data_IF_706219951720
#
_entry.id   IF_706219951720
#
_cell.length_a   1.000
_cell.length_b   1.000
_cell.length_c   1.000
_cell.angle_alpha   90.00
_cell.angle_beta   90.00
_cell.angle_gamma   90.00
#
_symmetry.space_group_name_H-M   'P 1'
#
loop_
_entity.id
_entity.type
_entity.pdbx_description
1 polymer ?
#
# COMPACT_ATOMS: atom_id res chain seq x y z
N UNK A 1 -2.78 -35.94 10.53
CA UNK A 1 -1.76 -34.49 10.72
C UNK A 1 -2.70 -33.52 11.22
N UNK A 2 -3.44 -33.68 10.62
CA UNK A 2 -4.99 -32.33 11.12
C UNK A 2 -5.02 -32.24 13.01
N UNK A 3 -4.93 -33.63 13.42
CA UNK A 3 -5.14 -33.83 14.73
C UNK A 3 -3.90 -33.25 15.73
N UNK A 4 -2.89 -33.48 14.78
CA UNK A 4 -1.75 -32.72 15.70
C UNK A 4 -1.74 -30.94 15.28
N UNK A 5 -1.55 -31.04 14.05
CA UNK A 5 -1.69 -29.11 13.95
C UNK A 5 -3.01 -28.61 14.70
N UNK A 6 -3.86 -29.15 15.05
CA UNK A 6 -5.11 -28.41 15.66
C UNK A 6 -4.42 -28.54 17.48
N UNK A 7 -4.20 -29.48 17.81
CA UNK A 7 -3.48 -29.80 18.77
C UNK A 7 -2.53 -28.47 19.20
N UNK A 8 -1.40 -28.64 18.57
CA UNK A 8 -0.65 -27.26 18.47
C UNK A 8 -1.16 -25.99 18.92
N UNK A 9 -1.63 -26.34 17.55
CA UNK A 9 -2.76 -24.37 17.22
C UNK A 9 -3.47 -24.20 18.72
N UNK A 10 -4.22 -24.96 19.31
CA UNK A 10 -4.68 -24.82 20.84
C UNK A 10 -3.59 -24.47 22.22
N UNK A 11 -2.27 -24.95 21.75
CA UNK A 11 -1.77 -25.47 22.67
C UNK A 11 -1.27 -23.75 23.02
N UNK A 12 -0.82 -23.21 21.93
CA UNK A 12 -0.12 -22.09 21.55
C UNK A 12 -1.08 -20.76 21.78
N UNK A 13 -2.02 -21.09 21.33
CA UNK A 13 -3.54 -19.91 21.91
C UNK A 13 -3.60 -19.75 23.20
N UNK A 14 -3.18 -20.92 23.83
CA UNK A 14 -3.34 -20.90 25.68
C UNK A 14 -2.68 -20.00 26.04
N UNK A 15 -0.94 -19.96 25.64
CA UNK A 15 -0.12 -19.71 26.00
C UNK A 15 0.09 -18.08 25.82
N UNK A 16 -0.81 -17.62 24.82
CA UNK A 16 -1.00 -16.57 24.12
C UNK A 16 -0.37 -15.87 22.77
N UNK A 17 -0.08 -17.29 21.80
CA UNK A 17 0.31 -17.01 20.26
C UNK A 17 -0.97 -16.96 20.14
N UNK A 18 -1.07 -16.01 19.01
CA UNK A 18 -1.84 -15.67 17.67
C UNK A 18 -1.91 -15.30 16.32
N UNK A 19 -2.07 -15.94 15.60
CA UNK A 19 -1.89 -15.69 14.19
C UNK A 19 -2.73 -13.97 13.65
N UNK A 20 -0.96 -13.17 12.91
CA UNK A 20 -1.38 -11.96 12.97
C UNK A 20 -2.43 -12.16 11.25
N UNK A 21 -3.66 -11.42 11.53
CA UNK A 21 -4.68 -11.53 10.46
C UNK A 21 -4.41 -10.09 9.37
N UNK A 22 -4.68 -10.83 8.37
CA UNK A 22 -4.44 -9.55 7.43
C UNK A 22 -5.40 -9.80 6.17
N UNK A 23 -6.25 -8.64 5.92
CA UNK A 23 -7.13 -9.19 4.75
C UNK A 23 -6.30 -8.41 3.50
N UNK A 24 -6.35 -9.49 2.79
CA UNK A 24 -5.84 -10.20 1.55
C UNK A 24 -6.73 -8.47 0.68
N UNK A 25 -5.95 -7.94 0.13
CA UNK A 25 -6.75 -6.60 -1.34
C UNK A 25 -6.93 -5.57 -0.31
N UNK A 26 -7.07 -5.90 0.56
CA UNK A 26 -7.63 -4.24 1.53
C UNK A 26 -6.45 -3.98 2.21
N UNK A 27 -5.52 -4.81 2.76
CA UNK A 27 -4.76 -4.21 4.44
C UNK A 27 -3.34 -3.62 3.96
N UNK A 28 -3.13 -2.15 4.06
CA UNK A 28 -1.30 -1.91 3.61
C UNK A 28 -0.37 -2.47 4.60
N UNK A 29 0.47 -3.15 3.70
CA UNK A 29 1.98 -3.63 4.98
C UNK A 29 2.39 -2.79 5.84
N UNK A 30 2.59 -3.30 6.63
CA UNK A 30 2.95 -2.38 7.95
C UNK A 30 4.66 -3.17 8.32
N UNK A 31 5.71 -2.04 8.23
CA UNK A 31 6.55 -2.95 8.41
C UNK A 31 7.14 -3.31 10.00
N UNK A 32 5.99 -3.74 10.94
CA UNK A 32 6.05 -3.97 12.26
C UNK A 32 5.22 -5.08 12.06
N UNK A 33 4.37 -5.27 11.08
CA UNK A 33 3.61 -6.66 11.72
C UNK A 33 3.95 -7.41 10.39
N UNK A 34 4.86 -6.78 9.39
CA UNK A 34 4.91 -7.46 7.81
C UNK A 34 6.03 -7.38 7.12
N UNK A 35 6.79 -8.45 6.32
CA UNK A 35 7.58 -8.37 6.02
C UNK A 35 7.52 -8.58 4.62
N UNK A 36 8.04 -7.46 3.43
CA UNK A 36 7.81 -7.69 2.34
C UNK A 36 9.19 -8.49 1.40
N UNK A 37 8.46 -9.39 0.98
CA UNK A 37 9.34 -10.60 0.63
C UNK A 37 9.21 -10.68 -1.15
N UNK A 38 8.08 -9.82 -1.95
CA UNK A 38 7.73 -9.87 -3.24
C UNK A 38 6.75 -9.19 -3.52
N UNK A 39 6.65 -8.30 -4.98
CA UNK A 39 5.77 -7.50 -5.28
C UNK A 39 5.55 -7.76 -6.66
N UNK A 40 4.58 -7.56 -6.73
CA UNK A 40 3.45 -7.93 -8.62
C UNK A 40 3.07 -6.55 -8.99
N UNK A 41 2.77 -5.93 -9.85
CA UNK A 41 2.11 -5.10 -10.87
C UNK A 41 1.05 -5.32 -10.70
N UNK A 42 0.17 -4.23 -10.02
CA UNK A 42 -1.36 -4.36 -10.17
C UNK A 42 -1.83 -2.93 -10.51
N UNK A 43 -2.64 -2.71 -11.51
CA UNK A 43 -3.39 -1.69 -11.71
C UNK A 43 -4.46 -1.19 -10.72
N UNK A 44 -5.48 -2.54 -10.58
CA UNK A 44 -6.60 -2.11 -10.16
C UNK A 44 -6.74 -1.82 -8.06
N UNK A 45 -5.81 -2.37 -7.59
CA UNK A 45 -4.88 -1.96 -6.30
C UNK A 45 -4.11 -0.95 -5.97
N UNK A 46 -4.08 -0.24 -4.75
CA UNK A 46 -3.27 0.79 -4.40
C UNK A 46 -2.20 0.60 -3.89
N UNK A 47 -0.51 1.05 -4.28
CA UNK A 47 0.45 0.68 -4.06
C UNK A 47 0.83 0.27 -2.38
N UNK A 48 1.51 -0.82 -2.16
CA UNK A 48 1.94 -1.48 -1.11
C UNK A 48 0.57 -2.35 -0.37
N UNK A 49 -0.18 -2.43 -1.09
CA UNK A 49 -1.62 -3.15 -0.76
C UNK A 49 -0.96 -4.64 -0.90
N UNK A 50 -1.41 -5.38 0.27
CA UNK A 50 -1.15 -6.88 0.51
C UNK A 50 -2.30 -7.49 -0.51
N UNK A 51 -1.22 -8.45 -1.50
CA UNK A 51 -1.78 -9.13 -2.56
C UNK A 51 -1.75 -10.77 -2.17
N UNK A 52 -0.57 -10.95 -1.19
CA UNK A 52 -0.57 -13.05 -0.74
C UNK A 52 -0.11 -12.84 0.67
N UNK A 53 -0.44 -13.34 1.66
CA UNK A 53 0.45 -13.84 2.93
C UNK A 53 1.34 -15.01 2.24
N UNK A 54 2.20 -15.35 2.09
CA UNK A 54 2.97 -16.49 1.56
C UNK A 54 3.36 -17.04 2.91
N UNK A 55 3.65 -16.66 4.02
CA UNK A 55 3.83 -17.01 5.38
C UNK A 55 3.32 -16.34 6.50
N UNK A 56 2.89 -16.92 7.15
CA UNK A 56 1.91 -16.43 8.58
C UNK A 56 3.06 -16.26 9.50
N UNK A 57 2.34 -14.93 10.09
CA UNK A 57 3.10 -14.37 10.82
C UNK A 57 2.19 -14.31 12.53
N UNK A 58 2.97 -14.36 13.54
CA UNK A 58 2.48 -15.04 15.12
C UNK A 58 2.75 -13.54 15.76
N UNK A 59 1.69 -13.04 16.65
CA UNK A 59 2.08 -12.80 17.68
C UNK A 59 2.19 -12.79 19.25
N UNK A 60 2.61 -12.99 20.44
CA UNK A 60 3.07 -13.42 21.75
C UNK A 60 2.41 -11.97 22.48
N UNK A 61 1.09 -12.01 22.87
CA UNK A 61 0.79 -11.30 24.26
C UNK A 61 0.85 -9.81 23.39
N UNK A 62 0.20 -9.67 22.12
CA UNK A 62 0.64 -8.17 21.12
C UNK A 62 1.86 -8.30 20.73
N UNK A 63 2.70 -8.92 21.40
CA UNK A 63 4.30 -8.28 20.49
C UNK A 63 4.63 -9.40 19.57
N UNK A 64 4.84 -8.76 18.60
CA UNK A 64 5.49 -9.41 17.32
C UNK A 64 6.35 -10.74 17.23
N UNK A 65 5.96 -11.51 17.43
CA UNK A 65 6.58 -12.90 17.77
C UNK A 65 7.41 -13.22 16.09
N UNK A 66 6.79 -12.86 14.89
CA UNK A 66 7.14 -13.87 13.39
C UNK A 66 6.36 -12.58 12.77
N UNK A 67 6.90 -11.83 12.09
CA UNK A 67 5.86 -11.02 10.91
C UNK A 67 5.58 -11.88 10.06
N UNK A 68 4.41 -11.59 8.94
CA UNK A 68 4.16 -12.37 8.43
C UNK A 68 4.44 -12.06 7.07
N UNK A 69 5.05 -13.17 6.05
CA UNK A 69 5.76 -12.64 4.59
C UNK A 69 4.55 -12.47 3.87
N UNK A 70 4.53 -10.95 3.35
CA UNK A 70 3.67 -10.89 2.25
C UNK A 70 4.05 -10.37 0.80
N UNK A 71 3.35 -10.86 0.06
CA UNK A 71 3.46 -10.16 -1.69
C UNK A 71 2.64 -8.65 -1.66
N UNK A 72 3.44 -8.03 -2.19
CA UNK A 72 2.43 -6.68 -2.69
C UNK A 72 2.14 -6.39 -3.55
N UNK A 73 1.87 -5.32 -3.64
CA UNK A 73 1.20 -4.32 -5.20
C UNK A 73 2.44 -3.42 -5.41
N UNK A 74 3.52 -3.28 -6.41
CA UNK A 74 4.09 -2.62 -7.22
C UNK A 74 2.91 -1.58 -7.96
N UNK A 75 3.13 -0.50 -7.19
CA UNK A 75 2.36 0.75 -8.29
C UNK A 75 4.01 1.40 -8.51
N UNK A 76 4.42 0.97 -9.66
CA UNK A 76 5.56 1.93 -10.05
C UNK A 76 5.19 3.19 -9.77
N UNK A 77 5.70 4.24 -8.79
CA UNK A 77 5.82 5.40 -9.01
C UNK A 77 7.29 5.61 -9.44
N UNK A 78 7.30 5.12 -10.63
CA UNK A 78 8.84 5.44 -11.23
C UNK A 78 8.72 7.15 -11.50
N UNK A 79 9.93 7.70 -11.01
CA UNK A 79 9.81 9.08 -10.46
C UNK A 79 10.38 9.96 -12.34
N UNK A 80 10.19 9.55 -12.84
CA UNK A 80 9.85 9.78 -14.40
C UNK A 80 8.16 9.99 -14.60
N UNK A 81 7.08 9.12 -14.36
CA UNK A 81 5.87 9.67 -14.28
C UNK A 81 5.22 10.42 -13.82
N UNK A 82 5.31 10.63 -12.40
CA UNK A 82 5.10 11.86 -11.50
C UNK A 82 5.69 12.58 -11.89
N UNK A 83 6.78 12.89 -12.15
CA UNK A 83 7.43 14.14 -13.21
C UNK A 83 6.87 14.54 -14.10
N UNK A 84 6.83 13.57 -14.63
CA UNK A 84 5.93 14.14 -16.41
C UNK A 84 4.12 14.25 -15.94
N UNK A 85 3.50 13.96 -14.96
CA UNK A 85 2.41 14.33 -14.90
C UNK A 85 2.65 16.05 -13.68
N UNK A 86 3.49 16.15 -13.22
CA UNK A 86 3.54 17.34 -12.22
C UNK A 86 3.64 18.28 -13.41
N UNK A 87 4.90 18.06 -14.45
CA UNK A 87 5.20 18.54 -15.35
C UNK A 87 4.02 19.15 -16.41
N UNK A 88 2.90 18.06 -16.95
CA UNK A 88 2.15 18.89 -17.44
C UNK A 88 0.83 19.30 -16.54
N UNK A 89 0.57 19.20 -15.52
CA UNK A 89 -0.23 19.81 -14.54
C UNK A 89 0.40 20.96 -14.15
N UNK A 90 1.38 21.69 -14.51
CA UNK A 90 2.44 22.76 -13.96
C UNK A 90 1.91 23.65 -15.21
N UNK A 91 1.88 23.00 -16.43
CA UNK A 91 1.99 23.84 -17.89
C UNK A 91 0.78 24.01 -17.87
N UNK A 92 -0.67 22.94 -17.80
CA UNK A 92 -1.36 23.44 -17.68
C UNK A 92 -2.41 24.59 -17.01
N UNK A 93 -1.51 24.88 -15.57
CA UNK A 93 -1.95 25.39 -14.66
C UNK A 93 -1.48 27.35 -15.17
N UNK A 94 -0.54 27.18 -16.04
CA UNK A 94 0.88 28.39 -16.62
C UNK A 94 -0.27 28.81 -17.82
N UNK A 95 -1.00 28.10 -18.85
CA UNK A 95 -1.50 28.20 -19.52
C UNK A 95 -2.51 29.08 -19.24
N UNK A 96 -3.52 28.46 -17.84
CA UNK A 96 -4.83 29.18 -17.62
C UNK A 96 -4.03 30.71 -17.10
N UNK A 97 -3.33 30.39 -16.07
CA UNK A 97 -3.15 32.16 -15.45
C UNK A 97 -2.66 32.61 -16.62
N UNK A 98 -1.73 32.55 -17.73
CA UNK A 98 -1.84 33.38 -19.13
C UNK A 98 -3.06 34.05 -19.77
N UNK A 99 -3.93 32.83 -20.04
CA UNK A 99 -5.67 33.14 -20.20
C UNK A 99 -6.45 33.91 -19.11
N UNK A 100 -6.17 33.86 -17.69
CA UNK A 100 -6.52 34.69 -17.16
C UNK A 100 -6.38 36.13 -17.08
N UNK A 101 -4.73 36.72 -17.34
CA UNK A 101 -4.14 37.72 -17.54
C UNK A 101 -4.84 38.57 -18.59
N UNK A 102 -4.98 37.67 -19.90
CA UNK A 102 -5.54 37.59 -21.26
C UNK A 102 -7.40 38.87 -21.06
N UNK A 103 -7.73 37.77 -20.15
CA UNK A 103 -9.06 37.85 -20.08
C UNK A 103 -9.56 39.45 -19.40
N UNK A 104 -8.57 39.71 -18.00
CA UNK A 104 -8.81 40.97 -17.50
C UNK A 104 -8.08 41.75 -18.35
N UNK A 105 -7.53 41.90 -19.02
CA UNK A 105 -7.23 43.05 -20.05
C UNK A 105 -8.26 43.66 -21.27
N UNK A 106 -8.84 43.02 -21.22
CA UNK A 106 -10.04 43.08 -22.27
C UNK A 106 -11.29 44.25 -21.52
N UNK A 107 -10.99 44.19 -20.24
CA UNK A 107 -12.35 44.79 -19.81
C UNK A 107 -11.73 46.39 -19.19
N UNK A 108 -10.53 46.65 -19.77
CA UNK A 108 -10.53 48.09 -19.29
C UNK A 108 -10.07 48.80 -20.92
N UNK A 109 -10.75 48.58 -21.96
CA UNK A 109 -10.53 49.11 -23.14
C UNK A 109 -11.68 49.35 -23.74
N UNK A 110 -12.93 49.81 -22.92
CA UNK A 110 -14.72 50.70 -23.61
C UNK A 110 -14.25 52.12 -22.56
#
# INVERSE_FOLDING_TARGET
LEMIKNKVEKNLEAEGVKEIKVKVSEARADGYYHEIVATEENSELAPNTILEVIKKGYLLRDQVLKASQVKITAHSQNPKQLINEVVENMSLLIIMVSKLDTFNNFDTAI
#
